data_IF_053352850153
#
_entry.id   IF_053352850153
#
_cell.length_a   1.000
_cell.length_b   1.000
_cell.length_c   1.000
_cell.angle_alpha   90.00
_cell.angle_beta   90.00
_cell.angle_gamma   90.00
#
_symmetry.space_group_name_H-M   'P 1'
#
loop_
_entity.id
_entity.type
_entity.pdbx_description
1 polymer ?
#
# COMPACT_ATOMS: atom_id res chain seq x y z
N UNK A 1 13.30 -8.39 6.18
CA UNK A 1 12.91 -9.44 6.10
C UNK A 1 11.86 -9.05 6.60
N UNK A 2 10.44 -10.37 5.60
CA UNK A 2 9.11 -10.25 6.19
C UNK A 2 8.68 -11.24 5.63
N UNK A 3 7.28 -11.16 6.00
CA UNK A 3 6.23 -12.95 5.25
C UNK A 3 5.34 -12.53 4.37
N UNK A 4 5.36 -13.26 3.24
CA UNK A 4 4.34 -13.17 2.76
C UNK A 4 2.99 -13.76 2.75
N UNK A 5 2.24 -12.61 3.21
CA UNK A 5 0.63 -13.01 3.65
C UNK A 5 -0.53 -13.22 2.50
N UNK A 6 -1.38 -13.93 2.50
CA UNK A 6 -2.82 -14.30 1.91
C UNK A 6 -3.86 -13.93 2.75
N UNK A 7 -4.88 -13.07 2.93
CA UNK A 7 -6.26 -13.13 3.40
C UNK A 7 -7.26 -13.69 2.31
N UNK A 8 -8.04 -13.76 2.78
CA UNK A 8 -9.21 -14.30 2.03
C UNK A 8 -10.35 -13.93 2.61
N UNK A 9 -11.14 -13.18 1.94
CA UNK A 9 -12.39 -13.03 3.00
C UNK A 9 -13.55 -14.08 2.99
N UNK A 10 -13.78 -15.11 3.58
CA UNK A 10 -14.75 -15.56 3.60
C UNK A 10 -16.16 -15.56 3.97
N UNK A 11 -16.58 -14.42 4.73
CA UNK A 11 -18.03 -14.12 4.48
C UNK A 11 -18.16 -12.89 5.00
N UNK A 12 -18.64 -12.09 4.05
CA UNK A 12 -18.91 -10.34 3.47
C UNK A 12 -20.26 -9.62 3.20
N UNK A 13 -20.89 -9.35 4.25
CA UNK A 13 -22.00 -8.93 3.86
C UNK A 13 -22.37 -7.44 3.52
N UNK A 14 -21.02 -6.95 2.85
CA UNK A 14 -21.36 -5.45 2.06
C UNK A 14 -20.96 -5.63 1.14
N UNK A 15 -19.91 -6.26 0.30
CA UNK A 15 -19.64 -6.88 -0.82
C UNK A 15 -19.48 -7.92 -0.85
N UNK A 16 -19.01 -8.39 -2.25
CA UNK A 16 -18.87 -9.59 -2.73
C UNK A 16 -18.19 -10.58 -2.10
N UNK A 17 -18.20 -11.84 -1.48
CA UNK A 17 -17.56 -12.69 -0.67
C UNK A 17 -16.17 -13.02 -1.42
N UNK A 18 -15.45 -13.85 -0.40
CA UNK A 18 -14.27 -15.24 -1.44
C UNK A 18 -13.34 -14.15 -2.18
N UNK A 19 -13.64 -12.75 -2.05
CA UNK A 19 -12.45 -12.11 -2.31
C UNK A 19 -10.71 -12.35 -1.74
N UNK A 20 -9.55 -12.05 -2.46
CA UNK A 20 -8.24 -12.81 -1.88
C UNK A 20 -7.36 -11.00 -1.84
N UNK A 21 -6.68 -11.08 -1.10
CA UNK A 21 -5.20 -10.03 -1.28
C UNK A 21 -4.03 -10.65 -1.03
N UNK A 22 -3.16 -10.33 -1.13
CA UNK A 22 -2.36 -11.10 -0.93
C UNK A 22 -1.15 -9.71 -0.98
N UNK A 23 -0.23 -9.57 0.35
CA UNK A 23 0.49 -8.46 0.74
C UNK A 23 1.71 -9.00 1.51
N UNK A 24 2.47 -8.32 1.61
CA UNK A 24 4.06 -8.49 2.78
C UNK A 24 3.89 -7.45 3.54
N UNK A 25 4.17 -8.24 5.06
CA UNK A 25 4.34 -7.84 6.13
C UNK A 25 5.92 -7.75 6.66
N UNK A 26 5.99 -6.74 6.96
CA UNK A 26 7.76 -6.50 7.21
C UNK A 26 7.72 -6.12 8.98
N UNK A 27 8.58 -6.84 9.08
CA UNK A 27 8.97 -7.10 10.81
C UNK A 27 9.30 -5.78 11.43
N UNK A 28 8.57 -4.93 12.21
CA UNK A 28 9.09 -4.24 12.95
C UNK A 28 8.62 -2.90 12.11
N UNK A 29 7.85 -2.84 10.63
CA UNK A 29 7.01 -1.80 10.17
C UNK A 29 5.85 -2.02 9.86
N UNK A 30 5.38 -3.75 9.80
CA UNK A 30 3.84 -3.82 9.37
C UNK A 30 3.95 -3.82 8.23
N UNK A 31 2.36 -3.87 7.36
CA UNK A 31 1.73 -3.93 6.17
C UNK A 31 2.57 -3.10 5.40
N UNK A 32 3.14 -3.76 4.59
CA UNK A 32 4.11 -2.98 3.07
C UNK A 32 3.10 -2.04 2.05
N UNK A 33 2.27 -1.19 2.65
CA UNK A 33 1.32 -0.43 1.84
C UNK A 33 2.03 -0.06 0.21
N UNK A 34 3.10 0.17 0.43
CA UNK A 34 3.34 1.11 -0.81
C UNK A 34 4.03 -0.22 -1.67
N UNK A 35 4.35 -1.12 -1.33
CA UNK A 35 4.53 -2.22 -2.20
C UNK A 35 3.11 -2.77 -2.89
N UNK A 36 2.21 -2.70 -2.31
CA UNK A 36 1.02 -3.16 -2.94
C UNK A 36 0.41 -2.01 -4.00
N UNK A 37 0.77 -0.67 -3.39
CA UNK A 37 0.79 0.13 -4.68
C UNK A 37 1.60 0.10 -5.94
N UNK A 38 2.36 -0.25 -5.83
CA UNK A 38 3.52 -0.48 -6.83
C UNK A 38 2.73 -1.89 -8.01
N UNK A 39 2.20 -2.96 -6.75
CA UNK A 39 2.20 -4.06 -7.82
C UNK A 39 0.52 -3.79 -8.61
N UNK A 40 -0.07 -3.06 -7.69
CA UNK A 40 -2.08 -2.62 -8.36
C UNK A 40 -1.66 -1.52 -9.79
N UNK A 41 -0.56 -0.85 -9.43
CA UNK A 41 -0.11 0.51 -10.34
C UNK A 41 0.19 -0.03 -11.24
N UNK A 42 0.91 -1.47 -11.01
CA UNK A 42 1.65 -2.01 -12.49
C UNK A 42 0.46 -2.95 -13.11
N UNK A 43 -0.42 -3.35 -12.08
CA UNK A 43 -1.53 -3.67 -13.12
C UNK A 43 -2.66 -3.17 -13.62
N UNK A 44 -2.92 -1.92 -12.85
CA UNK A 44 -3.67 -1.17 -13.80
C UNK A 44 -3.24 -0.22 -14.68
N UNK A 45 -1.96 -0.17 -15.06
CA UNK A 45 -1.02 -0.05 -15.94
C UNK A 45 -0.89 1.46 -16.12
N UNK A 46 -0.83 1.75 -14.21
CA UNK A 46 -0.56 3.23 -13.98
C UNK A 46 1.20 3.84 -13.73
N UNK A 47 1.97 2.47 -13.46
CA UNK A 47 3.51 2.76 -13.47
C UNK A 47 3.32 1.68 -14.71
N UNK A 48 4.34 1.97 -15.51
CA UNK A 48 4.99 1.07 -16.52
C UNK A 48 6.28 0.26 -15.69
N UNK A 49 6.31 -0.87 -16.34
CA UNK A 49 7.80 -1.68 -15.74
C UNK A 49 7.80 -2.30 -17.34
N UNK A 50 9.85 -1.74 -17.75
CA UNK A 50 10.33 -1.78 -18.47
C UNK A 50 11.57 -2.78 -18.05
N UNK A 51 10.49 -4.13 -18.04
CA UNK A 51 11.95 -5.27 -17.30
C UNK A 51 12.11 -4.84 -15.73
N UNK A 52 13.11 -4.70 -15.55
CA UNK A 52 13.37 -4.63 -13.60
C UNK A 52 13.20 -3.15 -13.65
N UNK A 53 13.05 -2.11 -14.75
CA UNK A 53 12.77 -0.39 -14.56
C UNK A 53 11.53 -0.31 -14.26
N UNK A 54 11.12 0.63 -13.12
CA UNK A 54 9.70 0.87 -12.97
C UNK A 54 9.70 2.28 -13.38
N UNK A 55 8.73 2.88 -13.85
CA UNK A 55 8.41 4.17 -14.73
C UNK A 55 6.77 4.69 -14.04
N UNK A 56 7.04 5.97 -13.70
CA UNK A 56 5.32 6.76 -13.43
C UNK A 56 5.42 7.91 -14.39
N UNK A 57 4.08 8.22 -15.21
CA UNK A 57 3.96 8.65 -16.12
C UNK A 57 5.45 9.73 -17.23
N UNK A 58 6.59 8.47 -17.34
CA UNK A 58 7.19 8.99 -18.28
C UNK A 58 8.93 8.67 -17.37
N UNK A 59 8.59 8.96 -15.86
CA UNK A 59 9.98 8.96 -15.17
C UNK A 59 10.58 8.34 -14.49
N UNK A 60 11.30 7.76 -14.28
CA UNK A 60 12.00 6.52 -13.79
C UNK A 60 12.07 6.62 -12.52
N UNK A 61 11.14 5.90 -11.89
CA UNK A 61 10.88 6.09 -10.31
C UNK A 61 11.84 5.03 -9.55
N UNK A 62 12.46 4.11 -10.21
CA UNK A 62 13.49 3.26 -9.46
C UNK A 62 13.64 1.69 -10.27
N UNK A 63 14.57 1.58 -10.15
CA UNK A 63 15.29 -0.47 -10.49
C UNK A 63 14.62 -1.31 -9.37
N UNK A 64 14.04 -2.12 -9.81
CA UNK A 64 13.23 -3.34 -8.71
C UNK A 64 12.10 -2.78 -8.31
N UNK A 65 11.53 -3.47 -7.14
CA UNK A 65 10.30 -3.12 -6.55
C UNK A 65 10.52 -2.64 -5.46
N UNK A 66 12.08 -2.76 -4.58
CA UNK A 66 12.31 -2.50 -3.83
C UNK A 66 12.33 -1.01 -3.49
N UNK A 67 13.60 -0.01 -4.64
CA UNK A 67 13.64 0.87 -5.32
C UNK A 67 12.22 1.90 -5.07
N UNK A 68 11.22 1.36 -5.88
CA UNK A 68 10.11 2.20 -6.08
C UNK A 68 9.32 1.87 -5.69
N UNK A 69 9.18 1.28 -4.13
CA UNK A 69 8.77 1.29 -3.08
C UNK A 69 8.89 2.53 -2.12
N UNK A 70 10.44 2.53 -2.21
CA UNK A 70 10.99 3.26 -1.27
C UNK A 70 10.73 4.53 -1.85
N UNK A 71 10.41 5.15 -3.35
CA UNK A 71 10.49 6.47 -4.06
C UNK A 71 9.33 6.62 -3.87
N UNK A 72 8.21 5.86 -3.75
CA UNK A 72 7.43 6.22 -3.14
C UNK A 72 6.71 6.66 -1.96
N UNK A 73 7.75 5.72 -0.96
CA UNK A 73 7.96 6.18 0.85
C UNK A 73 7.87 8.04 0.88
N UNK A 74 9.35 7.90 -0.22
CA UNK A 74 9.92 9.70 -0.22
C UNK A 74 9.02 10.40 -1.05
N UNK A 75 7.70 10.02 -1.79
CA UNK A 75 7.29 10.99 -2.43
C UNK A 75 5.79 10.77 -1.97
N UNK A 76 5.12 11.28 -0.67
CA UNK A 76 3.97 10.78 -0.73
C UNK A 76 2.77 11.44 -1.12
N UNK A 77 3.18 12.50 -1.99
CA UNK A 77 1.85 13.33 -2.92
C UNK A 77 1.71 12.44 -3.99
N UNK A 78 2.88 12.35 -4.61
CA UNK A 78 2.57 11.02 -5.54
C UNK A 78 1.90 9.46 -5.29
N UNK A 79 2.37 9.04 -4.16
CA UNK A 79 1.83 7.88 -3.72
C UNK A 79 0.13 8.16 -3.46
N UNK A 80 -0.29 9.09 -2.76
CA UNK A 80 -1.36 9.35 -2.51
C UNK A 80 -2.33 9.61 -4.20
N UNK A 81 -1.74 10.07 -5.17
CA UNK A 81 -2.58 10.54 -6.43
C UNK A 81 -2.67 8.77 -7.09
N UNK A 82 -1.83 8.19 -6.86
CA UNK A 82 -1.69 6.68 -7.71
C UNK A 82 -2.86 6.18 -6.72
N UNK A 83 -3.04 6.09 -5.21
CA UNK A 83 -3.71 5.53 -4.15
C UNK A 83 -5.24 6.04 -4.83
N UNK A 84 -5.17 7.04 -5.06
CA UNK A 84 -6.63 7.59 -5.34
C UNK A 84 -7.15 7.19 -6.28
N UNK A 85 -6.39 7.23 -7.74
CA UNK A 85 -6.65 6.67 -9.07
C UNK A 85 -7.02 4.98 -8.96
N UNK A 86 -6.14 4.38 -8.10
CA UNK A 86 -6.27 2.73 -8.07
C UNK A 86 -7.96 2.26 -7.38
N UNK A 87 -7.89 3.65 -6.37
CA UNK A 87 -9.38 3.42 -5.50
C UNK A 87 -10.71 3.85 -6.75
N UNK A 88 -10.77 4.77 -7.46
CA UNK A 88 -11.40 5.05 -8.71
C UNK A 88 -11.36 3.90 -9.81
N UNK A 89 -10.07 3.10 -9.75
CA UNK A 89 -10.67 1.98 -10.89
C UNK A 89 -11.55 0.41 -10.05
N UNK A 90 -10.96 0.99 -9.02
CA UNK A 90 -12.03 -0.69 -8.29
C UNK A 90 -12.30 -0.95 -7.53
N UNK A 91 -12.70 0.16 -6.95
CA UNK A 91 -13.54 0.16 -5.57
C UNK A 91 -14.90 -0.15 -6.61
N UNK A 92 -15.96 -1.03 -6.93
CA UNK A 92 -17.29 -1.03 -7.25
C UNK A 92 -18.24 0.15 -5.98
N UNK A 93 -18.07 0.61 -5.09
CA UNK A 93 -18.96 1.30 -4.07
C UNK A 93 -17.80 2.44 -3.98
N UNK A 94 -18.80 3.75 -4.52
CA UNK A 94 -17.96 5.27 -4.14
C UNK A 94 -17.56 5.74 -2.56
N UNK A 95 -18.53 4.86 -1.92
CA UNK A 95 -19.41 5.23 -0.85
C UNK A 95 -18.68 4.72 0.52
N UNK A 96 -17.80 3.42 0.43
CA UNK A 96 -17.15 3.60 1.66
C UNK A 96 -15.42 4.39 2.06
N UNK A 97 -16.39 5.44 2.78
CA UNK A 97 -15.05 6.41 3.68
C UNK A 97 -14.57 5.29 4.42
N UNK A 98 -13.25 5.30 4.09
CA UNK A 98 -12.52 4.30 5.07
C UNK A 98 -12.61 4.68 6.61
N UNK A 99 -12.94 3.75 7.23
CA UNK A 99 -13.16 4.08 8.93
C UNK A 99 -11.75 4.06 9.65
N UNK A 100 -10.76 3.77 9.31
CA UNK A 100 -9.62 3.96 10.19
C UNK A 100 -8.57 5.18 9.64
N UNK A 101 -8.94 6.21 10.30
CA UNK A 101 -8.11 6.79 10.54
C UNK A 101 -7.08 6.84 11.36
N UNK A 102 -5.76 6.61 11.08
CA UNK A 102 -4.43 6.05 11.74
C UNK A 102 -3.81 7.55 12.30
N UNK A 103 -4.34 7.79 13.47
CA UNK A 103 -3.72 8.91 13.89
C UNK A 103 -2.18 8.84 14.30
N UNK A 104 -1.42 8.85 13.86
CA UNK A 104 0.38 8.73 13.99
C UNK A 104 0.29 10.19 14.46
N UNK A 105 0.14 10.44 15.63
CA UNK A 105 0.31 11.79 16.41
C UNK A 105 0.52 10.91 18.38
N UNK A 106 0.81 10.06 18.41
CA UNK A 106 1.21 9.66 19.61
C UNK A 106 3.10 9.52 20.01
N UNK A 107 3.35 10.92 19.68
CA UNK A 107 4.95 10.70 20.52
C UNK A 107 4.63 10.86 22.28
N UNK A 108 4.94 10.23 22.76
CA UNK A 108 4.77 10.28 24.68
C UNK A 108 5.96 8.89 24.74
N UNK A 109 7.00 9.86 25.30
CA UNK A 109 8.52 9.43 25.99
C UNK A 109 8.57 8.16 26.82
N UNK A 110 9.50 7.06 26.98
CA UNK A 110 9.69 6.67 28.09
C UNK A 110 9.79 7.34 29.47
N UNK A 111 9.27 6.79 30.13
CA UNK A 111 9.10 7.32 32.02
C UNK A 111 9.68 6.04 32.17
N UNK A 112 10.91 5.46 32.79
CA UNK A 112 11.43 4.90 33.91
C UNK A 112 11.10 5.81 35.37
N UNK A 113 10.46 5.06 35.76
CA UNK A 113 10.46 5.35 37.61
C UNK A 113 10.06 4.49 38.64
N UNK A 114 10.37 4.53 38.90
CA UNK A 114 10.03 3.32 40.03
C UNK A 114 8.82 2.78 40.51
N UNK A 115 8.68 1.77 40.90
CA UNK A 115 8.01 0.96 42.33
C UNK A 115 8.03 -0.50 42.05
#
# INVERSE_FOLDING_TARGET
MGSETRVKVVKNKIAAPFKQAEFQILYGEGINFYGELVDLGVKEKLIEKAGAWYSYKGEKIGQGKANATAWLKDNPETAKEIEKKVRELLLSNPNSTPDFSVDDSEGVAETNEDF
#
